data_IF_714183631389
#
_entry.id   IF_714183631389
#
_cell.length_a   1.000
_cell.length_b   1.000
_cell.length_c   1.000
_cell.angle_alpha   90.00
_cell.angle_beta   90.00
_cell.angle_gamma   90.00
#
_symmetry.space_group_name_H-M   'P 1'
#
loop_
_entity.id
_entity.type
_entity.pdbx_description
1 polymer ?
#
# COMPACT_ATOMS: atom_id res chain seq x y z
N UNK A 1 23.67 39.98 -1.84
CA UNK A 1 22.84 39.11 -3.05
C UNK A 1 22.37 38.02 -2.53
N UNK A 2 20.99 37.57 -1.68
CA UNK A 2 20.12 36.56 -1.80
C UNK A 2 19.66 36.03 -3.01
N UNK A 3 20.28 34.69 -3.16
CA UNK A 3 19.45 33.96 -4.46
C UNK A 3 18.41 33.11 -4.15
N UNK A 4 17.27 33.83 -4.69
CA UNK A 4 15.88 33.13 -4.44
C UNK A 4 15.94 31.33 -4.91
N UNK A 5 15.79 30.62 -3.72
CA UNK A 5 15.81 29.48 -4.46
C UNK A 5 14.09 28.91 -4.10
N UNK A 6 14.40 29.08 -5.69
CA UNK A 6 13.13 28.52 -5.92
C UNK A 6 12.84 26.70 -5.63
N UNK A 7 11.84 26.72 -4.86
CA UNK A 7 11.90 25.01 -4.27
C UNK A 7 10.81 23.81 -5.56
N UNK A 8 11.22 24.71 -7.32
CA UNK A 8 10.35 24.10 -7.88
C UNK A 8 11.27 22.91 -8.90
N UNK A 9 12.25 22.69 -8.09
CA UNK A 9 12.70 22.21 -9.34
C UNK A 9 13.82 20.80 -8.37
N UNK A 10 13.30 20.40 -7.26
CA UNK A 10 13.68 19.04 -6.78
C UNK A 10 12.84 17.99 -7.75
N UNK A 11 13.79 17.49 -8.42
CA UNK A 11 13.48 16.39 -9.42
C UNK A 11 13.40 14.98 -8.84
N UNK A 12 11.57 14.78 -8.65
CA UNK A 12 12.52 13.30 -7.62
C UNK A 12 12.85 12.62 -8.63
N UNK A 13 13.54 11.77 -7.93
CA UNK A 13 14.29 10.65 -8.48
C UNK A 13 12.94 9.19 -8.51
N UNK A 14 13.24 8.77 -9.22
CA UNK A 14 12.35 7.48 -9.50
C UNK A 14 13.19 6.53 -8.29
N UNK A 15 12.04 5.99 -7.30
CA UNK A 15 12.10 5.36 -6.27
C UNK A 15 12.72 4.55 -7.03
N UNK A 16 14.06 3.36 -7.12
CA UNK A 16 14.23 2.28 -7.69
C UNK A 16 14.08 1.23 -6.81
N UNK A 17 12.49 0.96 -6.60
CA UNK A 17 12.37 -0.86 -5.78
C UNK A 17 13.41 -1.96 -6.16
N UNK A 18 14.26 -2.18 -5.03
CA UNK A 18 15.23 -3.20 -5.08
C UNK A 18 14.47 -4.31 -5.82
N UNK A 19 14.59 -5.25 -7.03
CA UNK A 19 14.00 -6.51 -7.06
C UNK A 19 14.46 -7.42 -6.52
N UNK A 20 13.29 -7.55 -5.58
CA UNK A 20 13.46 -8.47 -4.57
C UNK A 20 12.57 -9.83 -4.58
N UNK A 21 13.00 -10.57 -5.53
CA UNK A 21 12.72 -12.18 -4.72
C UNK A 21 11.07 -12.02 -4.07
N UNK A 22 10.58 -12.86 -4.46
CA UNK A 22 8.70 -12.41 -4.05
C UNK A 22 8.70 -13.02 -2.78
N UNK A 23 9.08 -12.49 -1.43
CA UNK A 23 8.33 -12.84 -0.62
C UNK A 23 6.87 -12.65 -0.56
N UNK A 24 5.85 -13.88 -0.52
CA UNK A 24 4.07 -13.76 -0.62
C UNK A 24 3.42 -13.04 0.45
N UNK A 25 3.86 -12.65 1.39
CA UNK A 25 3.97 -12.15 2.32
C UNK A 25 4.62 -11.18 2.84
N UNK A 26 3.30 -9.49 3.08
CA UNK A 26 3.79 -8.40 3.51
C UNK A 26 3.38 -8.22 4.70
N UNK A 27 3.94 -6.82 5.11
CA UNK A 27 3.49 -6.22 6.28
C UNK A 27 2.27 -5.54 6.04
N UNK A 28 1.63 -4.93 6.87
CA UNK A 28 0.12 -4.07 6.42
C UNK A 28 0.49 -2.68 5.84
N UNK A 29 1.50 -2.00 5.96
CA UNK A 29 2.08 -1.31 5.82
C UNK A 29 2.40 -1.01 4.02
N UNK A 30 2.86 -2.11 3.78
CA UNK A 30 3.31 -2.26 2.47
C UNK A 30 2.35 -2.36 1.44
N UNK A 31 1.36 -3.02 1.82
CA UNK A 31 0.09 -3.32 0.91
C UNK A 31 -0.59 -1.97 0.86
N UNK A 32 -0.73 -1.28 2.40
CA UNK A 32 -1.48 0.18 1.98
C UNK A 32 -0.64 0.82 1.15
N UNK A 33 0.75 1.00 1.15
CA UNK A 33 1.62 1.93 0.15
C UNK A 33 1.31 1.65 -0.97
N UNK A 34 1.32 -0.18 -1.47
CA UNK A 34 0.82 -0.36 -3.01
C UNK A 34 -0.64 -0.40 -3.41
N UNK A 35 -1.44 -0.12 -2.42
CA UNK A 35 -2.76 0.46 -2.83
C UNK A 35 -2.83 2.08 -2.71
N UNK A 36 -2.45 2.78 -2.49
CA UNK A 36 -2.24 4.09 -2.31
C UNK A 36 -1.38 4.10 -4.06
N UNK A 37 -0.30 3.66 -4.14
CA UNK A 37 0.21 3.92 -5.56
C UNK A 37 -0.15 3.64 -6.79
N UNK A 38 -1.40 2.46 -6.47
CA UNK A 38 -2.02 2.15 -7.85
C UNK A 38 -3.48 2.83 -7.70
N UNK A 39 -4.40 3.38 -6.23
CA UNK A 39 -5.93 4.13 -6.39
C UNK A 39 -5.56 5.23 -6.49
N UNK A 40 -3.95 5.64 -5.54
CA UNK A 40 -4.23 7.17 -5.25
C UNK A 40 -5.02 7.58 -3.97
N UNK A 41 -6.10 6.39 -3.52
CA UNK A 41 -6.67 6.26 -2.62
C UNK A 41 -6.08 5.50 -1.20
N UNK A 42 -6.51 6.26 0.02
CA UNK A 42 -6.07 5.89 1.49
C UNK A 42 -6.90 4.65 1.90
N UNK A 43 -6.17 3.65 2.08
CA UNK A 43 -6.94 2.28 3.05
C UNK A 43 -6.07 2.28 4.47
N UNK A 44 -7.16 2.34 5.87
CA UNK A 44 -7.03 2.35 6.84
C UNK A 44 -6.10 0.67 7.51
N UNK A 45 -5.10 0.30 8.31
CA UNK A 45 -4.38 -0.51 8.28
C UNK A 45 -5.70 -1.50 8.81
N UNK A 46 -6.39 -1.19 9.51
CA UNK A 46 -7.53 -2.05 10.60
C UNK A 46 -8.75 -2.52 9.43
N UNK A 47 -8.72 -1.91 8.13
CA UNK A 47 -9.81 -1.95 7.34
C UNK A 47 -8.99 -3.49 6.53
N UNK A 48 -7.38 -3.03 6.41
CA UNK A 48 -6.75 -4.43 5.58
C UNK A 48 -6.80 -5.41 6.44
N UNK A 49 -6.51 -5.19 7.59
CA UNK A 49 -6.72 -6.40 8.64
C UNK A 49 -7.99 -6.92 8.68
N UNK A 50 -9.30 -6.73 8.76
CA UNK A 50 -10.50 -6.86 8.33
C UNK A 50 -10.82 -8.10 7.20
N UNK A 51 -10.42 -7.26 6.13
CA UNK A 51 -10.51 -7.90 4.87
C UNK A 51 -9.73 -9.45 4.43
N UNK A 52 -8.53 -9.21 5.15
CA UNK A 52 -7.52 -10.32 5.19
C UNK A 52 -7.99 -11.54 6.12
N UNK A 53 -8.45 -11.14 7.09
CA UNK A 53 -9.29 -11.93 7.98
C UNK A 53 -10.28 -12.65 7.42
N UNK A 54 -10.99 -11.99 6.64
CA UNK A 54 -11.90 -12.88 6.05
C UNK A 54 -11.90 -13.38 4.99
N UNK A 55 -10.71 -13.15 4.27
CA UNK A 55 -10.48 -14.11 2.86
C UNK A 55 -8.99 -15.22 3.16
N UNK A 56 -8.95 -15.53 4.84
CA UNK A 56 -8.22 -16.10 5.03
C UNK A 56 -6.10 -16.22 4.55
N UNK A 57 -5.97 -14.55 4.59
CA UNK A 57 -4.99 -14.20 3.67
C UNK A 57 -3.98 -13.44 5.21
N UNK A 58 -4.38 -13.74 5.62
CA UNK A 58 -3.32 -13.49 7.39
C UNK A 58 -2.61 -14.36 8.24
N UNK A 59 -1.37 -14.02 8.05
CA UNK A 59 -0.91 -15.15 9.21
C UNK A 59 -0.22 -14.39 10.03
N UNK A 60 0.75 -14.95 11.80
CA UNK A 60 1.39 -14.44 12.80
C UNK A 60 2.67 -14.67 11.87
N UNK A 61 3.53 -13.42 11.86
CA UNK A 61 5.04 -13.83 12.22
C UNK A 61 5.46 -14.37 13.44
N UNK A 62 6.01 -15.22 13.24
CA UNK A 62 6.66 -15.54 15.08
C UNK A 62 7.37 -14.46 15.74
N UNK A 63 7.47 -13.35 15.40
CA UNK A 63 7.74 -12.01 16.25
C UNK A 63 6.46 -11.42 16.62
N UNK A 64 5.14 -12.02 16.62
CA UNK A 64 4.26 -11.38 17.09
C UNK A 64 3.66 -9.82 16.26
N UNK A 65 3.73 -9.59 15.12
CA UNK A 65 3.02 -9.22 14.08
C UNK A 65 2.37 -9.59 12.74
N UNK A 66 1.41 -9.14 12.20
CA UNK A 66 0.85 -10.49 11.42
C UNK A 66 1.41 -9.81 9.72
N UNK A 67 1.13 -10.96 8.98
CA UNK A 67 1.56 -10.85 7.69
C UNK A 67 0.41 -11.42 6.75
N UNK A 68 0.92 -10.43 5.79
CA UNK A 68 -0.48 -10.58 4.76
C UNK A 68 0.01 -11.02 3.33
N UNK A 69 -1.16 -11.71 2.66
CA UNK A 69 -1.13 -11.73 1.41
C UNK A 69 -1.12 -10.81 0.34
N UNK A 70 0.12 -11.33 -0.54
CA UNK A 70 -0.06 -10.46 -1.68
C UNK A 70 -1.03 -10.00 -2.60
N UNK A 71 -1.74 -11.32 -3.06
CA UNK A 71 -3.51 -11.49 -3.19
C UNK A 71 -4.69 -11.03 -3.12
N UNK A 72 -4.04 -10.40 -1.41
CA UNK A 72 -5.07 -9.29 -0.93
C UNK A 72 -5.04 -8.06 -1.68
N UNK A 73 -4.13 -7.54 -2.24
CA UNK A 73 -4.18 -6.45 -3.09
C UNK A 73 -5.38 -5.94 -4.21
N UNK A 74 -5.41 -6.79 -5.18
CA UNK A 74 -6.86 -6.69 -5.86
C UNK A 74 -7.82 -6.62 -4.86
N UNK A 75 -8.19 -7.48 -4.28
CA UNK A 75 -9.38 -7.50 -3.19
C UNK A 75 -9.88 -5.93 -3.08
N UNK A 76 -8.53 -5.38 -2.16
CA UNK A 76 -8.76 -4.18 -1.34
C UNK A 76 -9.04 -2.82 -2.35
N UNK A 77 -8.28 -3.13 -3.76
CA UNK A 77 -8.10 -2.40 -4.48
C UNK A 77 -9.75 -2.03 -5.45
N UNK A 78 -10.48 -3.52 -5.66
CA UNK A 78 -11.67 -3.15 -6.14
C UNK A 78 -12.41 -2.88 -5.04
N UNK A 79 -12.31 -2.89 -3.28
CA UNK A 79 -12.90 -2.81 -2.49
C UNK A 79 -12.90 -1.15 -2.53
N UNK A 80 -11.91 -0.87 -2.85
CA UNK A 80 -11.43 0.89 -2.70
C UNK A 80 -12.07 2.00 -3.43
N UNK A 81 -12.21 0.73 -5.32
CA UNK A 81 -12.47 1.63 -6.13
C UNK A 81 -13.91 1.22 -5.99
N UNK A 82 -14.46 0.60 -5.60
CA UNK A 82 -16.53 0.46 -5.26
C UNK A 82 -16.66 1.87 -4.38
N UNK A 83 -15.89 1.90 -3.18
CA UNK A 83 -16.37 3.11 -2.19
C UNK A 83 -15.74 4.10 -2.27
N UNK A 84 -15.11 4.25 -3.01
CA UNK A 84 -14.43 6.02 -3.09
C UNK A 84 -14.36 6.12 -4.63
N UNK A 85 -15.18 4.91 -5.64
CA UNK A 85 -14.94 5.07 -6.95
C UNK A 85 -16.57 5.23 -7.56
N UNK A 86 -17.72 5.94 -6.46
CA UNK A 86 -18.89 6.08 -6.93
C UNK A 86 -19.04 7.84 -7.73
N UNK A 87 -19.38 7.55 -9.03
CA UNK A 87 -19.49 8.17 -10.01
C UNK A 87 -20.38 9.67 -9.67
N UNK A 88 -20.02 10.65 -9.44
CA UNK A 88 -21.69 11.68 -9.42
C UNK A 88 -21.69 12.00 -10.72
#
# INVERSE_FOLDING_TARGET
MWKDVNPATQKRQPIEYPHYKEETWWVASDIKEEIRKMTGKYISLVKIGKIAKENNMVKDSGKGFKLYHKDLIPILIDFVNYYYGGEK
#
